data_IF_142492418838
#
_entry.id   IF_142492418838
#
_cell.length_a   1.000
_cell.length_b   1.000
_cell.length_c   1.000
_cell.angle_alpha   90.00
_cell.angle_beta   90.00
_cell.angle_gamma   90.00
#
_symmetry.space_group_name_H-M   'P 1'
#
loop_
_entity.id
_entity.type
_entity.pdbx_description
1 polymer ?
#
# COMPACT_ATOMS: atom_id res chain seq x y z
N UNK A 1 65.77 43.81 -52.96
CA UNK A 1 65.09 43.03 -53.44
C UNK A 1 65.46 41.88 -52.81
N UNK A 2 64.42 40.55 -52.69
CA UNK A 2 64.27 39.35 -52.63
C UNK A 2 65.60 38.33 -52.11
N UNK A 3 65.03 38.13 -50.84
CA UNK A 3 64.79 37.34 -50.10
C UNK A 3 65.39 35.68 -49.97
N UNK A 4 65.84 35.29 -48.40
CA UNK A 4 66.58 33.86 -48.56
C UNK A 4 65.77 32.75 -48.35
N UNK A 5 66.37 31.39 -48.52
CA UNK A 5 66.90 30.29 -47.46
C UNK A 5 65.86 30.43 -46.56
N UNK A 6 65.38 29.30 -45.92
CA UNK A 6 65.80 27.90 -46.01
C UNK A 6 64.97 26.96 -45.78
N UNK A 7 65.28 25.59 -45.45
CA UNK A 7 64.30 24.48 -45.31
C UNK A 7 64.04 24.19 -43.78
N UNK A 8 62.70 24.27 -43.78
CA UNK A 8 61.75 23.80 -42.63
C UNK A 8 62.09 22.79 -41.50
N UNK A 9 62.16 22.35 -40.52
CA UNK A 9 61.86 21.61 -39.38
C UNK A 9 60.56 21.46 -39.01
N UNK A 10 59.91 20.35 -38.90
CA UNK A 10 58.81 19.92 -38.38
C UNK A 10 58.81 20.96 -36.79
N UNK A 11 56.98 21.13 -36.68
CA UNK A 11 56.53 21.35 -35.22
C UNK A 11 56.33 20.54 -34.71
N UNK A 12 56.49 19.87 -33.48
CA UNK A 12 55.95 19.42 -32.88
C UNK A 12 54.24 19.79 -31.83
N UNK A 13 53.19 18.85 -32.54
CA UNK A 13 51.93 19.48 -32.51
C UNK A 13 51.66 18.56 -30.78
N UNK A 14 52.17 19.45 -29.68
CA UNK A 14 51.33 19.61 -28.53
C UNK A 14 49.97 19.89 -28.36
N UNK A 15 49.01 18.81 -28.18
CA UNK A 15 47.57 18.79 -27.99
C UNK A 15 47.94 19.50 -26.51
N UNK A 16 47.16 20.53 -26.07
CA UNK A 16 46.47 21.18 -24.67
C UNK A 16 45.23 19.85 -24.49
N UNK A 17 45.34 19.21 -23.56
CA UNK A 17 44.67 19.17 -22.28
C UNK A 17 43.92 19.76 -21.44
N UNK A 18 43.04 20.07 -22.48
CA UNK A 18 41.84 21.22 -21.80
C UNK A 18 41.04 19.97 -20.78
N UNK A 19 41.34 19.88 -19.62
CA UNK A 19 40.38 19.20 -18.76
C UNK A 19 38.96 20.34 -18.18
N UNK A 20 38.07 19.90 -19.26
CA UNK A 20 36.88 20.57 -18.34
C UNK A 20 36.10 20.15 -16.76
N UNK A 21 36.61 20.65 -15.94
CA UNK A 21 35.69 20.41 -14.44
C UNK A 21 34.45 20.01 -14.91
N UNK A 22 34.10 19.26 -14.97
CA UNK A 22 32.34 18.28 -14.86
C UNK A 22 32.34 18.98 -13.15
N UNK A 23 31.05 20.13 -12.97
CA UNK A 23 30.99 20.05 -11.87
C UNK A 23 29.64 19.28 -11.43
N UNK A 24 30.01 18.26 -10.48
CA UNK A 24 28.91 17.32 -10.23
C UNK A 24 27.34 17.82 -9.61
N UNK A 25 27.74 19.17 -9.66
CA UNK A 25 26.21 19.86 -8.33
C UNK A 25 25.42 20.16 -9.67
N UNK A 26 25.25 20.86 -10.29
CA UNK A 26 24.48 21.53 -11.51
C UNK A 26 23.14 20.95 -12.03
N UNK A 27 22.53 19.98 -11.19
CA UNK A 27 21.26 19.50 -11.08
C UNK A 27 20.68 19.54 -9.80
N UNK A 28 20.42 20.13 -8.93
CA UNK A 28 19.23 20.27 -8.06
C UNK A 28 18.21 21.51 -8.39
N UNK A 29 17.41 21.80 -9.49
CA UNK A 29 16.52 22.55 -9.24
C UNK A 29 15.10 22.41 -8.93
N UNK A 30 14.50 22.84 -7.89
CA UNK A 30 13.72 22.77 -6.87
C UNK A 30 12.38 22.40 -7.37
N UNK A 31 11.34 21.47 -7.19
CA UNK A 31 9.95 21.19 -7.21
C UNK A 31 9.74 21.21 -5.76
N UNK A 32 10.03 22.88 -5.05
CA UNK A 32 9.48 22.51 -3.49
C UNK A 32 7.88 22.71 -3.77
N UNK A 33 7.04 22.28 -3.44
CA UNK A 33 5.62 22.35 -3.09
C UNK A 33 5.74 23.18 -2.16
N UNK A 34 3.82 23.84 -1.94
CA UNK A 34 3.79 24.68 -0.98
C UNK A 34 3.66 23.70 0.07
N UNK A 35 4.98 24.45 1.03
CA UNK A 35 5.01 24.21 2.59
C UNK A 35 5.71 22.36 2.44
N UNK A 36 7.06 22.88 1.98
CA UNK A 36 8.52 21.88 2.21
C UNK A 36 8.69 22.81 4.06
N UNK A 37 7.90 21.76 4.42
CA UNK A 37 8.81 21.51 5.94
C UNK A 37 9.95 20.58 6.04
N UNK A 38 10.75 21.29 5.76
CA UNK A 38 11.96 20.77 6.23
C UNK A 38 11.83 19.82 7.57
N UNK A 39 11.23 18.63 7.56
CA UNK A 39 10.79 18.33 9.17
C UNK A 39 11.28 17.35 9.27
N UNK A 40 12.48 17.36 10.80
CA UNK A 40 13.35 16.56 11.34
C UNK A 40 12.73 14.72 10.77
N UNK A 41 13.48 13.87 10.32
CA UNK A 41 12.83 12.38 10.28
C UNK A 41 12.19 11.98 11.66
N UNK A 42 12.21 12.41 12.45
CA UNK A 42 11.33 11.61 13.95
C UNK A 42 10.16 12.59 13.26
N UNK A 43 10.25 13.63 12.88
CA UNK A 43 9.00 14.63 12.64
C UNK A 43 7.55 13.44 11.87
N UNK A 44 8.56 13.13 10.91
CA UNK A 44 7.71 12.43 9.50
C UNK A 44 7.48 11.67 10.06
N UNK A 45 8.02 10.31 11.13
CA UNK A 45 7.95 8.91 12.07
C UNK A 45 6.42 9.10 12.49
N UNK A 46 7.06 10.33 13.58
CA UNK A 46 5.72 10.55 14.49
C UNK A 46 4.56 10.79 13.77
N UNK A 47 4.58 11.54 12.66
CA UNK A 47 3.01 12.39 11.34
C UNK A 47 3.00 10.53 11.00
N UNK A 48 3.71 10.30 10.70
CA UNK A 48 3.30 8.90 10.00
C UNK A 48 2.58 7.43 10.65
N UNK A 49 2.94 7.06 11.76
CA UNK A 49 2.45 6.68 12.73
C UNK A 49 1.52 7.00 13.52
N UNK A 50 1.11 8.56 13.41
CA UNK A 50 -0.93 8.81 14.36
C UNK A 50 -1.37 8.47 12.82
N UNK A 51 -0.99 9.20 11.49
CA UNK A 51 -1.87 8.81 10.63
C UNK A 51 -2.18 7.74 10.26
N UNK A 52 -1.14 6.74 10.48
CA UNK A 52 -1.28 5.22 10.28
C UNK A 52 -2.58 4.68 11.19
N UNK A 53 -2.42 5.10 12.58
CA UNK A 53 -3.36 4.48 13.60
C UNK A 53 -4.28 5.39 13.45
N UNK A 54 -5.02 6.55 13.10
CA UNK A 54 -5.72 7.33 13.36
C UNK A 54 -7.20 6.85 12.19
N UNK A 55 -6.79 6.68 11.01
CA UNK A 55 -7.74 5.50 9.68
C UNK A 55 -8.63 4.29 10.74
N UNK A 56 -8.15 3.62 11.24
CA UNK A 56 -8.61 2.72 11.91
C UNK A 56 -9.21 3.18 13.18
N UNK A 57 -8.70 3.76 14.06
CA UNK A 57 -9.55 4.76 15.13
C UNK A 57 -10.58 5.32 14.81
N UNK A 58 -10.94 5.78 13.35
CA UNK A 58 -11.68 6.71 12.75
C UNK A 58 -13.37 5.28 11.95
N UNK A 59 -12.21 4.32 11.50
CA UNK A 59 -12.82 3.24 11.07
C UNK A 59 -13.72 2.57 12.35
N UNK A 60 -13.04 2.19 13.62
CA UNK A 60 -14.10 1.74 15.03
C UNK A 60 -14.80 2.40 15.45
N UNK A 61 -14.38 4.41 15.66
CA UNK A 61 -15.69 5.00 16.06
C UNK A 61 -17.25 4.78 14.79
N UNK A 62 -16.92 4.89 14.09
CA UNK A 62 -17.86 4.85 12.40
C UNK A 62 -18.49 3.14 13.29
N UNK A 63 -17.97 2.33 13.12
CA UNK A 63 -18.65 0.98 13.40
C UNK A 63 -19.09 1.33 15.08
N UNK A 64 -19.11 1.64 15.91
CA UNK A 64 -20.25 2.10 17.11
C UNK A 64 -21.00 2.80 16.90
N UNK A 65 -20.44 3.53 15.69
CA UNK A 65 -22.04 5.04 15.08
C UNK A 65 -23.24 4.07 14.37
N UNK A 66 -22.39 3.10 13.85
CA UNK A 66 -23.29 2.66 12.87
C UNK A 66 -24.21 1.07 13.67
N UNK A 67 -23.38 0.66 14.90
CA UNK A 67 -24.13 -0.24 15.68
C UNK A 67 -25.19 0.65 16.12
N UNK A 68 -24.79 1.50 16.55
CA UNK A 68 -26.07 2.88 17.16
C UNK A 68 -27.23 2.87 16.66
N UNK A 69 -26.60 3.20 15.36
CA UNK A 69 -28.29 3.58 14.35
C UNK A 69 -29.15 2.36 13.85
N UNK A 70 -28.51 1.42 13.90
CA UNK A 70 -28.85 0.12 13.89
C UNK A 70 -30.01 -0.25 14.86
N UNK A 71 -29.53 -0.22 16.09
CA UNK A 71 -30.69 -0.09 17.08
C UNK A 71 -31.45 0.85 17.08
N UNK A 72 -31.39 1.95 16.64
CA UNK A 72 -32.15 2.90 16.88
C UNK A 72 -33.23 3.00 15.71
N UNK A 73 -33.14 2.10 14.77
CA UNK A 73 -33.85 2.41 13.08
C UNK A 73 -35.02 0.42 13.30
N UNK A 74 -33.89 -0.35 14.34
CA UNK A 74 -35.18 -1.60 14.53
C UNK A 74 -34.22 -2.47 13.76
N UNK A 75 -33.07 -2.26 12.84
CA UNK A 75 -32.36 -3.55 12.34
C UNK A 75 -32.60 -3.14 11.10
N UNK A 76 -30.81 -2.78 10.96
CA UNK A 76 -30.56 -2.97 9.38
C UNK A 76 -30.52 -4.25 8.49
N UNK A 77 -30.45 -4.07 7.12
CA UNK A 77 -30.05 -5.35 6.79
C UNK A 77 -28.66 -5.36 6.29
N UNK A 78 -28.15 -6.37 6.72
CA UNK A 78 -26.43 -6.90 6.35
C UNK A 78 -26.11 -6.01 5.13
N UNK A 79 -26.56 -6.28 4.48
CA UNK A 79 -26.76 -5.42 3.02
C UNK A 79 -26.02 -4.39 3.16
N UNK A 80 -27.48 -3.57 3.98
CA UNK A 80 -26.95 -2.07 4.33
C UNK A 80 -25.79 -1.90 5.38
N UNK A 81 -25.82 -2.60 6.32
CA UNK A 81 -24.51 -2.56 7.64
C UNK A 81 -23.23 -2.49 7.26
N UNK A 82 -23.30 -3.99 6.00
CA UNK A 82 -21.96 -3.77 5.25
C UNK A 82 -21.23 -2.31 4.01
N UNK A 83 -22.72 -2.04 3.51
CA UNK A 83 -22.26 -0.87 2.72
C UNK A 83 -21.93 0.24 3.94
N UNK A 84 -22.51 0.58 4.69
CA UNK A 84 -22.22 1.71 5.79
C UNK A 84 -20.73 1.49 6.13
N UNK A 85 -20.63 -0.05 6.72
CA UNK A 85 -18.94 0.02 7.32
C UNK A 85 -18.15 0.06 6.19
N UNK A 86 -18.02 -0.43 4.48
CA UNK A 86 -17.21 0.06 3.58
C UNK A 86 -17.35 1.73 3.64
N UNK A 87 -18.22 2.62 3.51
CA UNK A 87 -18.68 3.58 3.20
C UNK A 87 -17.74 4.90 4.42
N UNK A 88 -18.02 4.48 5.73
CA UNK A 88 -17.43 5.37 6.55
C UNK A 88 -16.02 4.72 7.03
N UNK A 89 -15.62 3.12 7.19
CA UNK A 89 -15.02 2.52 7.70
C UNK A 89 -13.39 2.71 6.23
N UNK A 90 -13.62 3.18 5.18
CA UNK A 90 -12.87 3.25 4.10
C UNK A 90 -12.85 4.35 3.40
N UNK A 91 -13.85 4.95 2.94
CA UNK A 91 -14.10 5.86 2.01
C UNK A 91 -14.07 7.17 3.27
N UNK A 92 -14.38 7.01 4.50
CA UNK A 92 -14.13 8.65 5.08
C UNK A 92 -13.04 7.99 6.44
N UNK A 93 -13.05 6.82 6.87
CA UNK A 93 -11.50 7.16 7.92
C UNK A 93 -10.35 6.67 7.24
N UNK A 94 -9.95 6.22 5.55
CA UNK A 94 -9.11 6.22 5.15
C UNK A 94 -9.09 7.25 4.38
N UNK A 95 -9.09 7.02 3.73
CA UNK A 95 -9.59 7.69 1.90
C UNK A 95 -10.14 9.29 2.44
N UNK A 96 -10.80 9.90 3.37
CA UNK A 96 -11.50 10.79 3.53
C UNK A 96 -10.51 11.33 4.49
N UNK A 97 -10.00 10.81 5.69
CA UNK A 97 -8.82 11.29 6.73
C UNK A 97 -7.21 11.67 5.90
N UNK A 98 -7.11 10.69 4.61
CA UNK A 98 -5.31 11.01 3.56
C UNK A 98 -6.16 12.23 3.15
N UNK A 99 -6.84 12.39 2.25
CA UNK A 99 -7.54 13.77 1.15
C UNK A 99 -7.44 14.98 2.40
N UNK A 100 -7.87 14.74 3.30
CA UNK A 100 -8.07 15.54 4.68
C UNK A 100 -7.00 16.24 4.72
N UNK A 101 -5.86 15.17 5.18
CA UNK A 101 -4.62 15.81 5.48
C UNK A 101 -3.81 16.52 4.64
N UNK A 102 -3.74 15.91 3.40
CA UNK A 102 -3.14 16.73 2.37
C UNK A 102 -3.72 17.87 1.92
N UNK A 103 -5.10 18.13 2.10
CA UNK A 103 -5.73 19.31 1.78
C UNK A 103 -5.67 20.05 3.17
N UNK A 104 -5.20 20.03 4.30
CA UNK A 104 -4.81 20.63 5.65
C UNK A 104 -3.40 21.33 5.32
N UNK A 105 -2.75 20.01 4.76
CA UNK A 105 -1.27 20.94 4.27
C UNK A 105 -1.19 21.77 3.27
N UNK A 106 -2.02 22.01 2.64
CA UNK A 106 -2.52 22.67 1.49
C UNK A 106 -1.57 22.95 0.23
N UNK A 107 -2.13 21.43 0.04
CA UNK A 107 -2.41 20.68 -1.59
C UNK A 107 -4.05 20.98 -2.34
N UNK A 108 -3.95 21.96 -3.32
CA UNK A 108 -5.08 21.97 -3.80
C UNK A 108 -5.24 20.25 -4.77
N UNK A 109 -6.33 20.26 -5.37
CA UNK A 109 -6.64 18.84 -6.21
C UNK A 109 -5.38 18.90 -7.13
N UNK A 110 -4.98 19.46 -7.81
CA UNK A 110 -3.94 19.31 -9.41
C UNK A 110 -2.81 18.57 -8.12
N UNK A 111 -2.11 19.55 -7.12
CA UNK A 111 -1.32 18.81 -6.08
C UNK A 111 -1.18 17.64 -5.72
N UNK A 112 -2.93 17.58 -5.47
CA UNK A 112 -2.61 16.27 -4.44
C UNK A 112 -2.32 14.83 -5.66
N UNK A 113 -3.16 14.68 -6.73
CA UNK A 113 -2.94 13.98 -7.93
C UNK A 113 -1.76 13.84 -8.19
N UNK A 114 -0.64 14.63 -7.90
CA UNK A 114 0.22 15.24 -8.51
C UNK A 114 1.37 14.27 -7.18
N UNK A 115 0.90 14.27 -5.91
CA UNK A 115 1.72 13.74 -5.10
C UNK A 115 1.19 12.38 -4.74
N UNK A 116 -0.07 12.20 -4.82
CA UNK A 116 -0.32 10.55 -4.99
C UNK A 116 0.28 9.76 -6.28
N UNK A 117 0.60 10.64 -7.50
CA UNK A 117 0.78 10.13 -8.71
C UNK A 117 -0.38 9.26 -9.28
N UNK A 118 -1.41 9.89 -9.15
CA UNK A 118 -2.54 8.73 -9.77
C UNK A 118 -2.65 9.41 -11.04
N UNK A 119 -2.59 8.45 -12.02
CA UNK A 119 -2.60 8.09 -13.08
C UNK A 119 -3.15 6.53 -13.90
N UNK A 120 -3.55 6.88 -14.81
CA UNK A 120 -3.86 5.29 -15.74
C UNK A 120 -2.29 4.70 -15.75
N UNK A 121 -2.60 3.32 -14.92
CA UNK A 121 -1.58 2.37 -15.48
C UNK A 121 -1.11 2.21 -17.04
N UNK A 122 0.24 2.30 -17.20
CA UNK A 122 0.42 1.55 -18.72
C UNK A 122 0.52 0.00 -18.73
N UNK A 123 0.54 -0.88 -19.65
CA UNK A 123 0.17 -2.29 -19.83
C UNK A 123 1.64 -2.57 -19.28
N UNK A 124 2.88 -2.45 -19.26
CA UNK A 124 4.10 -2.15 -18.02
C UNK A 124 3.37 -2.89 -17.16
N UNK A 125 2.93 -1.95 -16.02
CA UNK A 125 2.51 -1.26 -15.15
C UNK A 125 1.62 -2.70 -14.70
N UNK A 126 0.52 -2.74 -15.70
CA UNK A 126 -0.79 -4.14 -15.98
C UNK A 126 0.24 -5.02 -15.11
N UNK A 127 1.18 -5.39 -16.01
CA UNK A 127 2.23 -6.30 -15.96
C UNK A 127 2.83 -6.70 -14.33
N UNK A 128 3.25 -5.65 -14.16
CA UNK A 128 3.54 -5.12 -12.64
C UNK A 128 2.77 -5.79 -11.41
N UNK A 129 1.65 -5.20 -11.78
CA UNK A 129 0.28 -6.05 -10.98
C UNK A 129 0.30 -7.25 -10.74
N UNK A 130 0.32 -7.88 -11.95
CA UNK A 130 0.35 -9.29 -12.46
C UNK A 130 1.40 -10.35 -11.40
N UNK A 131 2.14 -9.52 -12.17
CA UNK A 131 3.88 -10.41 -11.71
C UNK A 131 3.89 -9.97 -10.05
N UNK A 132 4.03 -9.00 -9.65
CA UNK A 132 4.41 -8.53 -8.02
C UNK A 132 2.71 -9.90 -6.94
N UNK A 133 1.64 -9.71 -8.02
CA UNK A 133 0.87 -10.48 -7.27
C UNK A 133 1.19 -11.75 -7.35
N UNK A 134 1.84 -12.52 -8.24
CA UNK A 134 2.57 -13.96 -8.28
C UNK A 134 3.34 -13.64 -7.20
N UNK A 135 4.22 -13.06 -7.17
CA UNK A 135 5.24 -12.85 -6.04
C UNK A 135 4.75 -12.84 -4.30
N UNK A 136 3.82 -11.44 -4.42
CA UNK A 136 3.01 -12.31 -2.99
C UNK A 136 2.35 -13.45 -2.79
N UNK A 137 1.65 -14.01 -3.90
CA UNK A 137 1.35 -15.87 -3.71
C UNK A 137 2.18 -16.55 -3.21
N UNK A 138 3.63 -16.26 -3.89
CA UNK A 138 4.39 -17.42 -3.49
C UNK A 138 5.44 -16.69 -1.95
N UNK A 139 5.41 -15.63 -1.56
CA UNK A 139 5.91 -14.78 -0.59
C UNK A 139 4.78 -15.63 0.85
N UNK A 140 3.91 -15.62 0.61
CA UNK A 140 2.80 -16.11 1.36
C UNK A 140 3.06 -17.42 1.96
N UNK A 141 2.60 -18.50 0.31
CA UNK A 141 2.78 -19.26 0.64
C UNK A 141 4.02 -20.17 1.39
N UNK A 142 5.02 -19.31 0.69
CA UNK A 142 6.35 -20.06 2.11
C UNK A 142 6.33 -19.46 3.34
N UNK A 143 5.86 -18.40 3.56
CA UNK A 143 5.51 -18.03 4.91
C UNK A 143 4.79 -19.05 6.06
N UNK A 144 3.57 -19.00 5.16
CA UNK A 144 2.46 -20.04 5.83
C UNK A 144 3.07 -21.44 5.95
N UNK A 145 3.84 -22.25 4.82
CA UNK A 145 4.42 -23.14 5.10
C UNK A 145 5.55 -23.08 6.41
N UNK A 146 6.39 -22.04 6.59
CA UNK A 146 6.53 -21.58 7.80
C UNK A 146 6.50 -21.55 9.04
N UNK A 147 5.20 -20.80 8.94
CA UNK A 147 4.20 -21.04 9.99
C UNK A 147 3.84 -22.27 11.13
N UNK A 148 3.28 -23.21 9.68
CA UNK A 148 3.08 -24.53 9.81
C UNK A 148 3.71 -24.88 10.83
N UNK A 149 5.05 -25.30 10.01
CA UNK A 149 6.20 -26.33 10.54
C UNK A 149 6.71 -25.68 11.75
N UNK A 150 6.74 -24.66 12.10
CA UNK A 150 7.02 -24.19 13.54
C UNK A 150 5.40 -24.34 14.78
N UNK A 151 4.59 -24.85 14.25
CA UNK A 151 3.09 -25.55 14.93
C UNK A 151 2.63 -24.29 15.27
N UNK A 152 2.42 -22.97 14.69
CA UNK A 152 2.27 -21.93 15.15
C UNK A 152 0.34 -21.42 14.46
N UNK A 153 -0.22 -21.02 15.15
CA UNK A 153 -1.62 -20.48 14.62
C UNK A 153 -1.69 -19.20 14.37
N UNK A 154 -2.76 -19.36 13.46
CA UNK A 154 -2.50 -18.15 12.99
C UNK A 154 -4.34 -17.44 13.05
N UNK A 155 -4.72 -15.96 13.44
CA UNK A 155 -6.02 -15.24 14.09
C UNK A 155 -6.97 -15.35 12.69
N UNK A 156 -7.77 -15.70 12.76
CA UNK A 156 -9.09 -15.25 11.46
C UNK A 156 -9.18 -13.64 11.71
N UNK A 157 -9.83 -13.34 10.55
CA UNK A 157 -10.15 -12.35 9.89
C UNK A 157 -11.88 -12.19 9.99
N UNK A 158 -11.89 -11.01 10.78
CA UNK A 158 -13.39 -10.58 11.03
C UNK A 158 -14.36 -10.49 10.02
N UNK A 159 -13.76 -10.09 8.59
CA UNK A 159 -14.53 -9.68 7.54
C UNK A 159 -15.10 -10.98 7.26
N UNK A 160 -13.50 -11.73 7.01
CA UNK A 160 -13.50 -13.42 6.33
C UNK A 160 -14.41 -14.22 6.80
N UNK A 161 -14.65 -13.71 8.03
CA UNK A 161 -15.62 -15.01 9.62
C UNK A 161 -17.17 -14.27 8.77
N UNK A 162 -17.44 -12.59 8.68
CA UNK A 162 -18.91 -12.23 8.71
C UNK A 162 -18.82 -12.43 7.55
N UNK A 163 -18.06 -13.06 5.98
CA UNK A 163 -18.60 -13.34 4.80
C UNK A 163 -18.55 -15.31 4.57
N UNK A 164 -17.63 -15.78 5.46
CA UNK A 164 -18.13 -17.30 5.55
C UNK A 164 -19.54 -17.38 5.71
N UNK A 165 -19.77 -16.51 7.00
CA UNK A 165 -21.37 -17.30 7.48
C UNK A 165 -22.28 -16.35 6.84
N UNK A 166 -22.14 -15.53 5.32
CA UNK A 166 -22.68 -15.00 5.02
C UNK A 166 -22.44 -14.92 3.32
N UNK A 167 -22.69 -16.13 2.70
CA UNK A 167 -22.17 -16.24 1.55
C UNK A 167 -22.17 -15.31 0.52
N UNK A 168 -23.09 -15.00 0.34
CA UNK A 168 -24.28 -13.76 -0.84
C UNK A 168 -23.86 -12.74 0.04
N UNK A 169 -22.73 -12.28 0.89
CA UNK A 169 -22.20 -11.24 0.43
C UNK A 169 -20.88 -10.46 -0.17
N UNK A 170 -20.34 -12.16 -0.46
CA UNK A 170 -18.68 -11.95 -1.29
C UNK A 170 -18.90 -11.40 -2.01
N UNK A 171 -19.79 -11.24 -3.13
CA UNK A 171 -19.62 -10.67 -4.45
C UNK A 171 -19.42 -9.27 -4.08
N UNK A 172 -20.16 -8.63 -2.72
CA UNK A 172 -19.69 -7.32 -2.99
C UNK A 172 -18.62 -6.83 -2.61
N UNK A 173 -17.92 -7.80 -1.43
CA UNK A 173 -16.40 -7.74 -1.14
C UNK A 173 -15.41 -7.86 -2.73
N UNK A 174 -15.30 -8.58 -3.10
CA UNK A 174 -15.23 -8.66 -4.32
C UNK A 174 -14.90 -7.43 -5.33
N UNK A 175 -16.22 -6.79 -5.46
CA UNK A 175 -16.28 -5.58 -6.00
C UNK A 175 -15.70 -4.35 -5.10
N UNK A 176 -15.85 -4.18 -3.92
CA UNK A 176 -15.39 -3.54 -2.98
C UNK A 176 -14.16 -3.27 -2.54
N UNK A 177 -13.40 -4.96 -3.02
CA UNK A 177 -12.12 -4.91 -2.89
C UNK A 177 -11.13 -3.51 -4.17
N UNK A 178 -11.61 -3.69 -5.29
CA UNK A 178 -10.79 -2.69 -6.41
C UNK A 178 -11.67 -1.52 -6.79
N UNK A 179 -13.03 -1.13 -5.60
CA UNK A 179 -13.40 -0.11 -5.69
C UNK A 179 -13.15 0.86 -4.11
N UNK A 180 -12.93 0.19 -3.64
CA UNK A 180 -12.99 0.68 -1.42
C UNK A 180 -12.03 0.37 -1.06
N UNK A 181 -11.53 -0.66 -0.92
CA UNK A 181 -10.58 -0.83 -0.11
C UNK A 181 -9.22 -0.88 -0.77
N UNK A 182 -8.96 -1.15 -1.39
CA UNK A 182 -7.37 -1.17 -2.20
C UNK A 182 -7.38 0.20 -2.21
N UNK A 183 -8.36 1.03 -3.42
CA UNK A 183 -8.04 2.57 -3.08
C UNK A 183 -7.47 3.23 -2.06
N UNK A 184 -8.80 2.70 -1.27
CA UNK A 184 -8.53 3.81 0.71
C UNK A 184 -7.38 3.09 1.13
N UNK A 185 -7.15 2.05 1.29
CA UNK A 185 -6.20 2.40 1.77
C UNK A 185 -4.40 2.29 1.36
N UNK A 186 -4.54 2.04 -0.05
CA UNK A 186 -3.48 2.92 -0.52
C UNK A 186 -3.32 3.96 -0.77
N UNK A 187 -4.14 4.94 -0.89
CA UNK A 187 -3.89 6.26 -0.43
C UNK A 187 -3.66 7.02 1.03
N UNK A 188 -3.97 6.14 1.94
CA UNK A 188 -3.62 6.64 2.90
C UNK A 188 -2.14 5.64 3.38
N UNK A 189 -1.85 4.67 3.19
CA UNK A 189 -0.57 4.41 3.44
C UNK A 189 0.50 4.49 2.45
N UNK A 190 0.81 4.42 1.28
CA UNK A 190 1.34 4.51 0.40
C UNK A 190 1.40 6.24 -0.33
N UNK A 191 0.63 6.32 -0.42
CA UNK A 191 0.02 8.03 -0.74
C UNK A 191 0.84 8.48 0.96
N UNK A 192 0.16 8.64 1.63
CA UNK A 192 0.31 9.75 2.95
C UNK A 192 1.24 9.09 3.56
N UNK A 193 1.07 7.70 4.31
CA UNK A 193 2.29 7.30 5.45
C UNK A 193 3.69 7.38 4.64
N UNK A 194 3.29 6.48 4.20
CA UNK A 194 4.85 6.62 3.46
C UNK A 194 5.55 7.40 2.31
N UNK A 195 4.85 8.34 1.72
CA UNK A 195 4.93 9.50 0.91
C UNK A 195 5.70 10.31 2.41
N UNK A 196 4.95 10.58 3.02
CA UNK A 196 5.36 11.52 4.45
C UNK A 196 6.71 11.01 5.00
N UNK A 197 7.14 9.80 4.94
CA UNK A 197 8.52 8.71 5.03
C UNK A 197 9.22 9.61 4.17
N UNK A 198 8.98 9.39 3.08
CA UNK A 198 10.11 9.40 1.63
C UNK A 198 10.27 11.26 1.82
N UNK A 199 9.61 12.21 2.01
CA UNK A 199 10.09 13.03 2.36
C UNK A 199 11.20 13.24 2.87
N UNK A 200 11.48 12.68 4.28
CA UNK A 200 12.78 12.55 4.96
C UNK A 200 13.65 11.71 5.15
N UNK A 201 12.92 10.50 4.94
CA UNK A 201 13.82 9.30 4.74
C UNK A 201 13.91 8.65 3.38
N UNK A 202 15.73 7.89 2.93
CA UNK A 202 15.29 6.75 1.63
C UNK A 202 13.82 5.76 1.83
N UNK A 203 13.55 5.33 0.45
CA UNK A 203 13.10 4.46 -0.04
C UNK A 203 13.18 3.50 1.13
N UNK A 204 13.99 2.37 1.37
CA UNK A 204 13.91 1.47 1.97
C UNK A 204 13.54 1.40 3.61
N UNK A 205 13.79 2.48 4.12
CA UNK A 205 13.05 2.71 5.94
C UNK A 205 11.83 2.91 5.74
N UNK A 206 11.47 3.64 4.88
CA UNK A 206 9.97 4.28 4.22
C UNK A 206 9.09 3.19 4.07
N UNK A 207 9.36 2.39 2.98
CA UNK A 207 8.97 1.19 2.63
C UNK A 207 8.36 0.10 3.86
N UNK A 208 9.83 0.11 4.91
CA UNK A 208 9.75 -1.17 5.73
C UNK A 208 8.58 -0.57 7.09
N UNK A 209 9.09 1.06 7.42
CA UNK A 209 8.12 1.67 8.50
C UNK A 209 6.82 1.15 8.11
N UNK A 210 6.44 1.95 6.73
CA UNK A 210 4.76 2.01 6.22
C UNK A 210 4.55 0.85 6.30
N UNK A 211 5.23 -0.44 5.97
CA UNK A 211 4.94 -1.76 6.09
C UNK A 211 4.35 -2.55 7.19
N UNK A 212 5.60 -1.65 7.86
CA UNK A 212 5.06 -2.46 9.65
C UNK A 212 3.43 -1.65 10.35
N UNK A 213 3.57 -0.18 9.71
CA UNK A 213 2.35 0.44 10.56
C UNK A 213 0.86 -0.50 9.63
N UNK A 214 1.10 -0.20 8.18
CA UNK A 214 -0.42 -0.96 7.83
C UNK A 214 -0.58 -2.89 8.35
N UNK A 215 0.68 -3.43 8.49
CA UNK A 215 0.72 -4.75 9.19
C UNK A 215 0.30 -5.02 10.89
N UNK A 216 0.34 -3.84 11.47
CA UNK A 216 0.30 -3.83 12.87
C UNK A 216 -1.28 -3.51 12.95
N UNK A 217 -1.44 -2.60 12.09
CA UNK A 217 -2.92 -1.73 12.37
C UNK A 217 -3.96 -3.26 12.20
N UNK A 218 -3.95 -4.17 11.63
CA UNK A 218 -4.71 -5.12 11.03
C UNK A 218 -4.72 -6.03 12.05
N UNK A 219 -4.62 -6.04 13.52
CA UNK A 219 -4.89 -6.78 14.60
C UNK A 219 -5.97 -5.79 15.28
N UNK A 220 -6.78 -5.08 14.78
CA UNK A 220 -7.93 -4.66 15.13
C UNK A 220 -9.31 -5.71 14.19
N UNK A 221 -9.06 -5.85 13.26
CA UNK A 221 -10.06 -6.74 12.11
C UNK A 221 -9.24 -8.33 13.17
N UNK A 222 -8.32 -8.91 13.33
CA UNK A 222 -7.45 -10.23 13.96
C UNK A 222 -9.27 -10.87 15.16
N UNK A 223 -9.07 -11.68 14.65
CA UNK A 223 -10.00 -12.46 15.94
C UNK A 223 -9.13 -13.96 16.64
N UNK A 224 -9.22 -14.33 17.63
CA UNK A 224 -8.22 -15.05 18.30
C UNK A 224 -6.95 -14.87 19.37
N UNK A 225 -6.58 -15.59 19.56
CA UNK A 225 -5.15 -15.10 20.46
C UNK A 225 -4.11 -14.00 20.47
N UNK A 226 -3.57 -13.69 20.93
CA UNK A 226 -2.45 -12.51 20.99
C UNK A 226 -1.57 -13.03 20.29
N UNK A 227 -0.64 -14.52 20.20
CA UNK A 227 0.12 -15.03 19.59
C UNK A 227 -0.24 -15.22 18.20
N UNK A 228 -1.37 -15.68 18.06
CA UNK A 228 -1.91 -16.03 16.55
C UNK A 228 -2.28 -14.55 15.81
N UNK A 229 -2.37 -13.58 16.29
CA UNK A 229 -2.48 -12.36 15.53
C UNK A 229 -1.54 -11.73 15.57
N UNK A 230 -0.24 -11.96 16.07
CA UNK A 230 1.07 -11.47 15.90
C UNK A 230 1.63 -12.27 14.78
N UNK A 231 1.10 -13.37 14.72
CA UNK A 231 1.53 -14.59 13.30
C UNK A 231 0.88 -14.02 11.90
N UNK A 232 -0.20 -13.58 12.24
CA UNK A 232 -1.18 -13.21 10.86
C UNK A 232 -0.36 -11.97 10.74
N UNK A 233 -0.54 -11.00 11.77
CA UNK A 233 0.35 -9.50 11.17
C UNK A 233 1.82 -9.67 10.54
N UNK A 234 2.84 -10.54 11.12
CA UNK A 234 3.97 -11.36 10.58
C UNK A 234 3.86 -11.64 9.21
N UNK A 235 2.58 -12.08 8.51
CA UNK A 235 2.41 -12.66 6.88
C UNK A 235 2.02 -11.43 6.34
N UNK A 236 1.07 -10.64 7.09
CA UNK A 236 0.48 -9.17 6.27
C UNK A 236 1.49 -8.56 6.27
N UNK A 237 2.84 -8.40 6.74
CA UNK A 237 3.76 -7.52 6.55
C UNK A 237 4.50 -7.72 4.84
N UNK A 238 4.30 -9.17 4.67
CA UNK A 238 5.19 -9.37 3.43
C UNK A 238 4.02 -9.04 1.82
N UNK A 239 2.98 -8.80 2.15
CA UNK A 239 2.04 -8.29 0.90
C UNK A 239 2.71 -6.99 0.62
N UNK A 240 2.60 -6.11 2.13
CA UNK A 240 2.48 -4.64 2.78
C UNK A 240 4.23 -4.23 1.75
N UNK A 241 4.99 -5.32 2.30
CA UNK A 241 6.17 -4.48 1.26
C UNK A 241 6.01 -4.47 -0.08
N UNK A 242 5.42 -5.47 -0.49
CA UNK A 242 5.68 -5.63 -1.84
C UNK A 242 3.98 -4.26 -2.83
N UNK A 243 3.48 -3.95 -1.93
CA UNK A 243 2.50 -2.57 -2.23
C UNK A 243 3.95 -1.39 -2.28
N UNK A 244 4.25 -1.03 -1.48
CA UNK A 244 5.14 -0.52 -0.67
C UNK A 244 5.67 -0.25 -1.64
N UNK A 245 7.08 -1.14 -2.13
CA UNK A 245 8.24 -1.51 -3.34
C UNK A 245 7.53 -0.70 -4.37
N UNK A 246 6.34 -1.66 -5.08
CA UNK A 246 5.24 -1.05 -6.22
C UNK A 246 5.30 0.19 -6.51
N UNK A 247 4.89 0.64 -4.95
CA UNK A 247 4.15 2.06 -5.46
C UNK A 247 5.56 2.75 -5.66
N UNK A 248 7.03 2.68 -4.79
CA UNK A 248 8.18 3.54 -5.13
C UNK A 248 8.42 3.27 -6.50
N UNK A 249 8.55 1.99 -7.19
CA UNK A 249 8.87 1.32 -8.13
C UNK A 249 8.28 2.42 -9.39
N UNK A 250 7.05 2.60 -9.43
CA UNK A 250 5.94 3.23 -10.35
C UNK A 250 5.47 4.50 -10.05
N UNK A 251 5.78 5.20 -9.22
CA UNK A 251 5.47 6.63 -8.63
C UNK A 251 3.67 6.67 -9.15
N UNK A 252 3.13 5.60 -8.80
CA UNK A 252 1.68 5.56 -9.43
C UNK A 252 0.98 4.74 -8.29
N UNK A 253 -0.10 5.22 -7.68
CA UNK A 253 -0.81 4.93 -6.72
C UNK A 253 -1.90 3.66 -7.62
N UNK A 254 -2.08 3.75 -8.44
CA UNK A 254 -3.39 3.15 -9.06
C UNK A 254 -2.45 1.55 -9.00
N UNK A 255 -1.45 1.40 -9.47
CA UNK A 255 -0.99 0.11 -9.34
C UNK A 255 -1.00 -0.54 -8.10
N UNK A 256 -0.52 -0.10 -7.33
CA UNK A 256 -0.81 -0.76 -5.76
C UNK A 256 -2.24 -1.24 -5.66
N UNK A 257 -3.09 0.09 -5.58
CA UNK A 257 -4.40 -0.23 -5.27
C UNK A 257 -4.88 -1.27 -6.31
N UNK A 258 -4.48 -1.31 -7.66
CA UNK A 258 -5.16 -2.71 -7.98
C UNK A 258 -4.86 -3.78 -8.09
N UNK A 259 -3.41 -4.34 -7.48
CA UNK A 259 -2.29 -5.04 -6.81
C UNK A 259 -2.97 -5.57 -5.36
N UNK A 260 -3.26 -4.45 -4.49
CA UNK A 260 -3.93 -4.73 -3.28
C UNK A 260 -5.14 -5.38 -3.66
N UNK A 261 -5.85 -4.35 -4.36
CA UNK A 261 -7.48 -5.20 -4.76
C UNK A 261 -7.66 -6.11 -5.19
N UNK A 262 -6.81 -6.65 -6.30
CA UNK A 262 -6.62 -8.06 -6.69
C UNK A 262 -6.68 -9.52 -6.02
N UNK A 263 -5.33 -8.82 -5.32
CA UNK A 263 -4.96 -9.98 -3.58
C UNK A 263 -5.98 -10.45 -2.78
N UNK A 264 -7.02 -9.32 -2.66
CA UNK A 264 -8.52 -9.32 -1.06
C UNK A 264 -9.29 -9.95 -2.35
N UNK A 265 -9.40 -9.41 -3.76
CA UNK A 265 -10.57 -10.13 -4.55
C UNK A 265 -10.40 -11.38 -4.97
N UNK A 266 -9.29 -12.09 -4.68
CA UNK A 266 -8.67 -13.57 -4.94
C UNK A 266 -9.55 -14.56 -3.66
N UNK A 267 -8.72 -13.65 -2.62
CA UNK A 267 -8.72 -14.57 -1.02
C UNK A 267 -10.66 -14.88 -1.17
N UNK A 268 -11.34 -13.44 -1.35
CA UNK A 268 -12.78 -13.75 -1.45
C UNK A 268 -13.52 -14.47 -2.35
N UNK A 269 -13.04 -14.76 -3.67
CA UNK A 269 -13.16 -15.46 -4.81
C UNK A 269 -13.12 -16.82 -4.44
N UNK A 270 -11.97 -16.90 -3.55
CA UNK A 270 -11.45 -18.35 -3.26
C UNK A 270 -12.39 -19.19 -2.01
N UNK A 271 -12.80 -17.93 -1.04
CA UNK A 271 -13.39 -17.77 -0.16
C UNK A 271 -15.21 -18.29 -0.47
N UNK A 272 -15.63 -17.96 -1.58
CA UNK A 272 -16.97 -18.03 -2.25
C UNK A 272 -16.76 -19.38 -3.06
N UNK A 273 -15.83 -20.02 -3.83
CA UNK A 273 -15.90 -21.29 -4.09
C UNK A 273 -15.76 -22.20 -2.96
N UNK A 274 -15.07 -22.00 -2.32
CA UNK A 274 -14.94 -22.91 -0.69
C UNK A 274 -16.17 -23.41 0.04
N UNK A 275 -16.71 -21.97 0.32
CA UNK A 275 -18.08 -21.85 0.97
C UNK A 275 -19.40 -22.71 0.31
N UNK A 276 -18.99 -22.33 -1.23
CA UNK A 276 -20.26 -22.92 -1.84
C UNK A 276 -20.36 -24.15 -2.49
N UNK A 277 -18.83 -24.24 -3.30
CA UNK A 277 -18.67 -25.58 -4.14
C UNK A 277 -18.25 -26.61 -3.26
N UNK A 278 -17.92 -26.71 -2.10
CA UNK A 278 -16.87 -27.87 -1.35
C UNK A 278 -17.95 -28.12 -0.61
N UNK A 279 -17.43 -29.68 -0.39
CA UNK A 279 -18.49 -30.33 0.70
C UNK A 279 -17.56 -29.85 2.00
N UNK A 280 -19.11 -29.82 2.86
CA UNK A 280 -18.07 -29.86 4.23
C UNK A 280 -17.12 -30.27 4.98
N UNK A 281 -16.86 -31.84 5.08
CA UNK A 281 -16.17 -32.87 5.28
C UNK A 281 -14.79 -32.52 4.93
N UNK A 282 -14.18 -31.57 3.90
CA UNK A 282 -13.20 -31.30 2.98
C UNK A 282 -12.74 -30.22 3.35
N UNK A 283 -13.73 -28.97 3.98
CA UNK A 283 -13.40 -27.89 4.12
C UNK A 283 -12.33 -27.67 5.12
N UNK A 284 -11.95 -28.38 6.32
CA UNK A 284 -10.52 -28.52 6.92
C UNK A 284 -9.18 -28.56 6.24
N UNK A 285 -9.62 -29.40 5.24
CA UNK A 285 -8.22 -29.69 4.53
C UNK A 285 -8.02 -28.39 3.27
N UNK A 286 -8.77 -27.79 2.78
CA UNK A 286 -8.77 -26.73 2.15
C UNK A 286 -8.57 -25.53 2.81
N UNK A 287 -8.97 -24.92 3.90
CA UNK A 287 -9.07 -23.99 4.58
C UNK A 287 -8.02 -23.93 5.21
N UNK A 288 -7.19 -25.14 5.77
CA UNK A 288 -5.79 -25.36 6.30
C UNK A 288 -4.85 -24.89 4.79
N UNK A 289 -4.92 -24.62 3.41
CA UNK A 289 -4.19 -24.24 2.90
C UNK A 289 -4.07 -22.80 2.54
N UNK A 290 -5.26 -22.35 2.36
CA UNK A 290 -5.30 -20.79 2.07
C UNK A 290 -4.94 -20.01 3.71
N UNK A 291 -4.17 -18.95 3.14
CA UNK A 291 -3.68 -18.40 4.12
C UNK A 291 -4.92 -16.82 3.74
N UNK A 292 -6.22 -17.18 4.96
CA UNK A 292 -7.08 -16.13 4.99
C UNK A 292 -6.49 -15.24 6.28
#
# INVERSE_FOLDING_TARGET
>A
MTDPSSGGPTPDGGVSEEFDDVDPDAVSGDADGPGSTDGSPGVAVAVALVLGVLGPVIALVSGVAIFAIDAAVGGLSLAASVVLTLIFGQYVAFGGLAMGYLAWRGFDREGIVSYLGVRVPSLKEVGIVLGSWVLILISVLVVSTIVRLLGTETAANSSAELAMGNPSIIPLFIAASFLVIGPCEEILYRGVVQGRLRESLSAVPSILLSAAIFAAIHVIALTGGVSAQLTTVSILFVPSLVFGAVYEYTGNLVVPALLHGLHNAVLFTVLYVTVTQVDPSELPAILGFLPV
#
